data_IF_612732969856
#
_entry.id   IF_612732969856
#
_cell.length_a   1.000
_cell.length_b   1.000
_cell.length_c   1.000
_cell.angle_alpha   90.00
_cell.angle_beta   90.00
_cell.angle_gamma   90.00
#
_symmetry.space_group_name_H-M   'P 1'
#
loop_
_entity.id
_entity.type
_entity.pdbx_description
1 polymer ?
#
# COMPACT_ATOMS: atom_id res chain seq x y z
N UNK A 1 8.19 -6.82 0.84
CA UNK A 1 7.19 -6.75 -0.04
C UNK A 1 7.95 -6.98 -1.54
N UNK A 2 7.93 -7.78 -2.40
CA UNK A 2 8.46 -8.04 -3.38
C UNK A 2 8.57 -7.03 -4.46
N UNK A 3 9.44 -6.66 -5.20
CA UNK A 3 9.50 -5.37 -6.09
C UNK A 3 8.18 -5.42 -7.13
N UNK A 4 7.70 -6.57 -7.32
CA UNK A 4 6.44 -6.42 -8.07
C UNK A 4 5.32 -5.92 -7.14
N UNK A 5 5.22 -5.74 -5.99
CA UNK A 5 3.62 -5.53 -5.20
C UNK A 5 3.83 -3.96 -4.83
N UNK A 6 4.43 -2.86 -5.27
CA UNK A 6 5.14 -1.96 -5.30
C UNK A 6 5.05 -0.91 -6.24
N UNK A 7 5.57 -1.91 -7.24
CA UNK A 7 5.79 -0.82 -8.82
C UNK A 7 3.85 -1.20 -9.60
N UNK A 8 3.58 -2.37 -9.16
CA UNK A 8 1.79 -2.55 -9.35
C UNK A 8 0.85 -1.88 -8.79
N UNK A 9 1.22 -1.27 -7.15
CA UNK A 9 0.15 -0.65 -6.31
C UNK A 9 -0.14 0.39 -7.09
N UNK A 10 -2.02 0.35 -6.63
CA UNK A 10 -2.86 1.11 -7.23
C UNK A 10 -3.53 2.61 -6.07
N UNK A 11 -3.61 3.42 -6.23
CA UNK A 11 -4.60 4.31 -5.08
C UNK A 11 -5.59 3.58 -4.34
N UNK A 12 -6.01 3.30 -3.05
CA UNK A 12 -6.99 3.33 -2.39
C UNK A 12 -7.92 3.54 -2.45
N UNK A 13 -8.50 4.35 -3.41
CA UNK A 13 -9.59 4.88 -3.73
C UNK A 13 -9.98 3.88 -5.76
N UNK A 14 -9.30 3.99 -6.81
CA UNK A 14 -9.71 3.06 -7.58
C UNK A 14 -9.28 2.13 -6.79
N UNK A 15 -9.19 1.40 -5.78
CA UNK A 15 -8.85 -0.34 -5.23
C UNK A 15 -10.79 -0.62 -4.92
N UNK A 16 -10.90 0.82 -4.44
CA UNK A 16 -12.19 0.60 -3.63
C UNK A 16 -13.58 0.75 -5.04
N UNK A 17 -13.21 1.47 -6.39
CA UNK A 17 -14.11 1.68 -7.15
C UNK A 17 -13.96 -0.18 -7.57
N UNK A 18 -12.92 -0.24 -7.99
CA UNK A 18 -13.07 -2.06 -8.50
C UNK A 18 -13.88 -3.01 -7.52
N UNK A 19 -13.72 -2.50 -6.95
CA UNK A 19 -14.43 -3.38 -5.54
C UNK A 19 -15.66 -3.50 -5.72
N UNK A 20 -16.26 -2.05 -5.46
CA UNK A 20 -17.73 -1.24 -6.21
C UNK A 20 -18.11 -2.11 -7.31
N UNK A 21 -17.08 -2.21 -8.38
CA UNK A 21 -17.42 -2.50 -9.71
C UNK A 21 -17.60 -4.14 -9.61
N UNK A 22 -17.25 -4.80 -9.40
CA UNK A 22 -17.07 -5.96 -8.93
C UNK A 22 -17.98 -6.71 -8.22
N UNK A 23 -19.59 -5.20 -7.75
CA UNK A 23 -20.69 -5.82 -7.01
C UNK A 23 -20.53 -6.29 -5.22
N UNK A 24 -19.59 -6.04 -5.21
CA UNK A 24 -19.04 -5.92 -3.24
C UNK A 24 -19.23 -4.79 -3.00
N UNK A 25 -19.77 -4.79 -1.35
CA UNK A 25 -19.98 -3.86 -1.11
C UNK A 25 -18.73 -3.94 0.28
N UNK A 26 -17.74 -3.24 0.43
CA UNK A 26 -16.47 -2.57 1.36
C UNK A 26 -17.60 -2.40 2.39
N UNK A 27 -16.90 -3.39 3.57
CA UNK A 27 -17.46 -3.68 5.40
C UNK A 27 -16.57 -2.57 5.87
N UNK A 28 -15.32 -2.92 5.69
CA UNK A 28 -14.12 -2.13 6.53
C UNK A 28 -12.63 -2.28 5.54
N UNK A 29 -12.18 -1.18 5.90
CA UNK A 29 -11.05 -0.64 5.23
C UNK A 29 -9.53 -0.30 6.00
N UNK A 30 -8.75 -1.25 6.32
CA UNK A 30 -7.80 -1.19 7.07
C UNK A 30 -6.18 -0.72 6.88
N UNK A 31 -6.04 0.33 6.39
CA UNK A 31 -4.21 1.15 6.16
C UNK A 31 -3.75 0.55 7.53
N UNK A 32 -2.12 0.07 7.32
CA UNK A 32 -1.50 -0.73 8.02
C UNK A 32 0.07 -0.14 7.22
N UNK A 33 0.61 0.75 7.63
CA UNK A 33 2.28 1.60 7.63
C UNK A 33 3.13 0.81 8.36
N UNK A 34 2.78 0.71 9.21
CA UNK A 34 3.68 -0.30 10.31
C UNK A 34 4.36 -1.06 9.88
N UNK A 35 3.68 -2.09 8.45
CA UNK A 35 4.59 -2.97 8.05
C UNK A 35 5.67 -2.51 7.29
N UNK A 36 5.33 -1.37 6.07
CA UNK A 36 6.09 -0.78 5.12
C UNK A 36 7.40 -0.26 6.07
N UNK A 37 6.99 0.89 7.16
CA UNK A 37 8.29 0.90 8.46
C UNK A 37 9.16 0.55 8.49
N UNK A 38 8.12 -1.10 8.96
CA UNK A 38 9.49 -2.16 9.70
C UNK A 38 10.63 -2.49 8.64
N UNK A 39 9.84 -2.31 7.20
CA UNK A 39 10.62 -3.05 6.47
C UNK A 39 11.99 -1.69 5.67
N UNK A 40 11.44 -0.89 6.14
CA UNK A 40 12.71 0.36 5.90
C UNK A 40 13.65 0.07 6.71
N UNK A 41 13.96 -1.45 8.04
CA UNK A 41 14.48 -0.95 8.44
C UNK A 41 15.38 -2.34 8.22
N UNK A 42 15.20 -2.92 7.49
CA UNK A 42 15.63 -4.41 6.65
C UNK A 42 16.62 -4.31 5.87
N UNK A 43 17.00 -3.45 5.27
CA UNK A 43 17.86 -3.16 4.34
C UNK A 43 17.69 -3.32 3.23
N UNK A 44 16.75 -3.65 2.69
CA UNK A 44 16.29 -3.80 1.38
C UNK A 44 16.39 -3.26 0.31
N UNK A 45 17.52 -3.41 -0.54
CA UNK A 45 17.72 -2.17 -1.66
C UNK A 45 17.05 -1.70 -2.32
N UNK A 46 15.31 -2.25 -2.40
CA UNK A 46 14.67 -1.51 -3.42
C UNK A 46 14.33 -0.30 -2.43
N UNK A 47 13.71 -0.30 -1.49
CA UNK A 47 13.41 0.48 -0.17
C UNK A 47 14.54 1.87 -0.28
N UNK A 48 15.90 1.23 -0.19
CA UNK A 48 16.98 2.29 0.13
C UNK A 48 17.20 3.05 -1.71
N UNK A 49 16.41 2.46 -2.46
CA UNK A 49 16.35 3.71 -3.71
C UNK A 49 14.93 4.05 -3.71
N UNK A 50 13.74 3.73 -3.68
CA UNK A 50 12.82 4.41 -3.36
C UNK A 50 13.21 5.23 -2.70
N UNK A 51 13.86 5.60 -1.12
CA UNK A 51 13.80 6.14 -0.30
C UNK A 51 14.89 7.36 -0.59
N UNK A 52 16.09 7.08 -1.80
CA UNK A 52 16.36 8.43 -2.66
C UNK A 52 16.14 9.29 -3.36
N UNK A 53 14.79 8.16 -3.93
CA UNK A 53 13.70 9.44 -4.97
C UNK A 53 12.77 10.14 -3.93
N UNK A 54 12.44 10.27 -3.27
CA UNK A 54 11.60 10.96 -1.80
C UNK A 54 11.99 11.79 -1.43
N UNK A 55 11.35 12.74 -0.84
CA UNK A 55 11.68 14.51 -0.21
C UNK A 55 12.27 13.81 0.78
N UNK A 56 13.02 14.68 1.65
CA UNK A 56 14.05 14.42 2.87
C UNK A 56 13.41 14.23 3.67
N UNK A 57 12.21 14.51 3.99
CA UNK A 57 11.35 14.59 5.28
C UNK A 57 10.55 13.16 4.93
N UNK A 58 10.02 12.70 4.16
CA UNK A 58 9.30 11.41 3.42
C UNK A 58 9.57 10.35 3.43
N UNK A 59 8.96 9.59 3.99
CA UNK A 59 9.48 8.06 4.11
C UNK A 59 8.55 7.28 2.91
N UNK A 60 8.74 6.21 2.66
CA UNK A 60 7.93 5.26 1.87
C UNK A 60 6.80 4.70 2.41
N UNK A 61 6.49 4.76 3.39
CA UNK A 61 5.22 4.72 4.37
C UNK A 61 4.51 5.66 4.45
N UNK A 62 4.96 6.88 3.97
CA UNK A 62 3.67 7.85 3.83
C UNK A 62 3.25 7.47 2.43
N UNK A 63 3.31 6.96 1.41
CA UNK A 63 3.13 7.15 0.27
C UNK A 63 2.22 5.63 -0.03
N UNK A 64 2.87 4.49 0.60
CA UNK A 64 2.62 3.42 0.39
C UNK A 64 1.94 2.52 1.57
N UNK A 65 0.95 1.40 1.86
CA UNK A 65 0.50 1.04 2.98
C UNK A 65 0.08 -0.23 2.52
N UNK A 66 0.05 -1.15 3.67
CA UNK A 66 -0.72 -2.58 2.98
C UNK A 66 -2.03 -2.67 3.01
N UNK A 67 -3.01 -2.64 2.49
CA UNK A 67 -4.63 -2.42 2.56
C UNK A 67 -5.22 -3.56 2.66
N UNK A 68 -5.37 -3.77 4.28
CA UNK A 68 -6.34 -4.90 4.24
C UNK A 68 -8.18 -4.57 4.05
N UNK A 69 -8.94 -5.05 3.03
CA UNK A 69 -10.02 -4.66 2.72
C UNK A 69 -11.11 -5.93 2.73
N UNK A 70 -12.21 -5.94 3.83
CA UNK A 70 -13.53 -6.64 4.03
C UNK A 70 -14.48 -6.43 2.79
N UNK A 71 -14.59 -6.87 2.13
CA UNK A 71 -15.60 -6.86 1.68
C UNK A 71 -17.01 -8.16 1.35
N UNK A 72 -18.15 -7.83 1.41
CA UNK A 72 -19.56 -8.47 1.62
C UNK A 72 -20.11 -8.45 -0.32
N UNK A 73 -20.25 -10.01 -0.64
CA UNK A 73 -21.69 -9.86 -1.97
C UNK A 73 -22.70 -10.01 -1.38
N UNK A 74 -23.56 -8.43 -1.77
CA UNK A 74 -24.82 -7.74 -1.53
C UNK A 74 -25.85 -8.81 -1.46
#
# INVERSE_FOLDING_TARGET
AMVGCIAGAVLIEETKEMIHSAGLVIVDCKMNSDFIDQMSTWSDPLYIEISKHLPPEAKPGDYVTSLNVTAKKR
#
